data_IF_469218743864
#
_entry.id   IF_469218743864
#
_cell.length_a   1.000
_cell.length_b   1.000
_cell.length_c   1.000
_cell.angle_alpha   90.00
_cell.angle_beta   90.00
_cell.angle_gamma   90.00
#
_symmetry.space_group_name_H-M   'P 1'
#
loop_
_entity.id
_entity.type
_entity.pdbx_description
1 polymer ?
#
# COMPACT_ATOMS: atom_id res chain seq x y z
N UNK A 1 25.34 -5.93 -27.70
CA UNK A 1 25.77 -5.57 -26.67
C UNK A 1 24.78 -4.14 -26.29
N UNK A 2 24.48 -2.90 -27.22
CA UNK A 2 24.40 -1.87 -26.79
C UNK A 2 22.85 -1.63 -27.05
N UNK A 3 22.55 -2.79 -27.95
CA UNK A 3 20.97 -2.91 -28.38
C UNK A 3 20.06 -3.53 -27.27
N UNK A 4 20.26 -4.21 -26.47
CA UNK A 4 19.79 -5.13 -25.76
C UNK A 4 19.63 -4.32 -24.30
N UNK A 5 20.65 -3.22 -23.43
CA UNK A 5 20.57 -1.75 -22.41
C UNK A 5 19.32 -1.27 -23.12
N UNK A 6 19.15 -1.01 -24.67
CA UNK A 6 18.28 0.10 -25.17
C UNK A 6 17.10 -0.48 -25.61
N UNK A 7 16.92 -2.24 -25.71
CA UNK A 7 15.76 -2.74 -25.29
C UNK A 7 14.89 -2.68 -24.48
N UNK A 8 15.68 -3.19 -23.04
CA UNK A 8 15.15 -3.32 -21.75
C UNK A 8 14.76 -1.36 -21.26
N UNK A 9 15.52 -0.73 -22.08
CA UNK A 9 15.66 0.79 -21.74
C UNK A 9 14.05 1.52 -22.53
N UNK A 10 14.06 0.77 -24.16
CA UNK A 10 13.36 1.12 -24.64
C UNK A 10 12.14 0.43 -24.18
N UNK A 11 11.80 -0.74 -24.28
CA UNK A 11 10.80 -1.15 -23.48
C UNK A 11 10.34 -0.33 -22.14
N UNK A 12 11.11 -0.61 -21.43
CA UNK A 12 10.68 1.04 -20.12
C UNK A 12 10.37 2.24 -21.06
N UNK A 13 10.95 2.75 -21.74
CA UNK A 13 10.72 3.89 -22.23
C UNK A 13 9.79 4.12 -23.30
N UNK A 14 9.10 3.14 -23.69
CA UNK A 14 8.43 3.34 -25.20
C UNK A 14 6.75 2.45 -25.17
N UNK A 15 7.42 1.34 -24.50
CA UNK A 15 5.52 0.89 -24.16
C UNK A 15 5.14 1.18 -22.87
N UNK A 16 5.66 1.90 -22.05
CA UNK A 16 5.07 1.86 -20.69
C UNK A 16 4.59 3.39 -20.43
N UNK A 17 5.17 4.32 -21.79
CA UNK A 17 4.16 5.18 -22.04
C UNK A 17 2.69 5.40 -21.64
N UNK A 18 2.19 4.18 -21.28
CA UNK A 18 0.48 4.53 -22.15
C UNK A 18 -0.11 3.56 -20.66
N UNK A 19 -0.04 3.74 -19.56
CA UNK A 19 -0.40 4.36 -18.59
C UNK A 19 -0.16 5.38 -17.50
N UNK A 20 -0.24 6.71 -17.90
CA UNK A 20 -0.44 7.94 -17.30
C UNK A 20 -1.29 8.04 -16.25
N UNK A 21 -2.46 7.64 -16.01
CA UNK A 21 -3.45 7.72 -14.95
C UNK A 21 -3.57 6.95 -13.71
N UNK A 22 -2.40 5.79 -13.55
CA UNK A 22 -3.16 4.70 -12.55
C UNK A 22 -1.79 4.01 -11.28
N UNK A 23 -1.23 5.03 -11.47
CA UNK A 23 -0.13 4.89 -10.21
C UNK A 23 1.38 3.68 -10.21
N UNK A 24 1.79 3.35 -11.03
CA UNK A 24 2.67 2.48 -11.73
C UNK A 24 3.70 2.64 -12.80
N UNK A 25 4.74 3.33 -12.81
CA UNK A 25 5.21 4.03 -13.97
C UNK A 25 6.83 3.16 -13.49
N UNK A 26 7.33 2.76 -14.42
CA UNK A 26 8.73 1.63 -14.45
C UNK A 26 9.71 2.80 -15.32
N UNK A 27 9.21 3.77 -16.02
CA UNK A 27 10.17 4.68 -16.68
C UNK A 27 10.90 5.31 -15.27
N UNK A 28 11.91 5.42 -14.90
CA UNK A 28 12.40 5.96 -13.95
C UNK A 28 12.79 7.57 -13.83
N UNK A 29 12.74 7.95 -14.88
CA UNK A 29 12.58 9.71 -15.73
C UNK A 29 11.09 10.13 -15.38
N UNK A 30 10.13 9.17 -15.88
CA UNK A 30 8.40 9.80 -16.05
C UNK A 30 8.42 9.25 -14.13
N UNK A 31 9.01 7.95 -13.47
CA UNK A 31 8.31 7.74 -11.79
C UNK A 31 8.96 8.68 -10.81
N UNK A 32 10.32 9.38 -11.43
CA UNK A 32 10.57 10.26 -10.71
C UNK A 32 10.00 11.75 -10.79
N UNK A 33 9.65 12.23 -12.04
CA UNK A 33 8.94 13.41 -12.29
C UNK A 33 7.41 13.50 -11.26
N UNK A 34 6.93 12.31 -11.49
CA UNK A 34 5.56 11.65 -10.92
C UNK A 34 5.90 12.21 -9.13
N UNK A 35 6.67 11.80 -8.57
CA UNK A 35 7.29 11.35 -7.79
C UNK A 35 7.41 12.89 -7.12
N UNK A 36 8.09 13.84 -7.52
CA UNK A 36 8.28 15.28 -7.34
C UNK A 36 7.14 15.98 -7.34
N UNK A 37 5.93 15.55 -8.50
CA UNK A 37 4.67 16.66 -8.66
C UNK A 37 3.60 16.12 -7.49
N UNK A 38 3.93 14.49 -6.89
CA UNK A 38 3.21 14.15 -6.45
C UNK A 38 3.58 14.82 -4.81
N UNK A 39 4.61 14.88 -4.63
CA UNK A 39 5.52 15.52 -3.46
C UNK A 39 4.57 17.03 -3.14
N UNK A 40 4.98 17.89 -4.00
CA UNK A 40 4.44 19.32 -4.37
C UNK A 40 3.32 19.36 -4.04
N UNK A 41 2.22 18.84 -4.57
CA UNK A 41 1.04 18.60 -4.70
C UNK A 41 0.22 18.31 -3.24
N UNK A 42 1.06 17.58 -2.89
CA UNK A 42 0.60 17.25 -1.00
C UNK A 42 1.11 17.72 0.04
N UNK A 43 2.15 18.51 -0.39
CA UNK A 43 3.27 19.70 0.78
C UNK A 43 2.02 20.60 0.63
N UNK A 44 2.35 21.28 -0.59
CA UNK A 44 1.85 22.60 -0.70
C UNK A 44 0.68 22.78 -0.80
N UNK A 45 -0.37 22.26 -1.31
CA UNK A 45 -1.73 22.27 -1.81
C UNK A 45 -2.75 21.57 -0.41
N UNK A 46 -2.16 20.12 -0.22
CA UNK A 46 -3.77 19.35 0.45
C UNK A 46 -2.62 19.30 2.21
N UNK A 47 -1.68 19.21 2.59
CA UNK A 47 -1.45 19.05 3.83
C UNK A 47 -1.04 20.57 4.65
N UNK A 48 -1.98 20.90 5.28
CA UNK A 48 -1.88 21.82 6.95
C UNK A 48 -0.64 21.51 6.80
N UNK A 49 -0.14 23.16 7.48
CA UNK A 49 1.05 23.42 8.63
C UNK A 49 0.82 22.72 10.14
N UNK A 50 0.45 21.84 9.97
CA UNK A 50 0.33 20.51 11.31
C UNK A 50 1.08 19.73 10.94
N UNK A 51 1.28 18.65 11.96
CA UNK A 51 2.09 18.09 12.16
C UNK A 51 1.71 16.42 11.48
N UNK A 52 2.60 15.54 10.46
CA UNK A 52 1.72 14.38 10.18
C UNK A 52 2.57 12.86 10.67
N UNK A 53 1.96 12.08 10.76
CA UNK A 53 2.21 10.88 11.02
C UNK A 53 2.42 10.03 9.87
N UNK A 54 3.50 9.16 9.58
CA UNK A 54 3.43 7.69 8.64
C UNK A 54 3.21 7.14 9.40
N UNK A 55 1.96 6.15 8.85
CA UNK A 55 1.04 4.50 8.91
C UNK A 55 1.78 3.53 8.30
N UNK A 56 2.64 2.63 7.98
CA UNK A 56 2.60 2.00 6.94
C UNK A 56 1.92 0.61 7.62
N UNK A 57 1.06 -0.24 6.71
CA UNK A 57 0.32 -1.25 7.06
C UNK A 57 0.76 -1.75 6.17
N UNK A 58 1.44 -3.12 6.72
CA UNK A 58 1.82 -5.03 5.73
C UNK A 58 1.01 -5.71 6.25
N UNK A 59 0.64 -6.42 5.15
CA UNK A 59 -0.46 -7.62 5.23
C UNK A 59 0.40 -8.63 5.01
N UNK A 60 -0.73 -10.41 5.52
CA UNK A 60 0.32 -11.49 5.15
C UNK A 60 -0.04 -11.80 3.77
N UNK A 61 0.82 -12.41 3.62
CA UNK A 61 1.09 -13.03 1.66
C UNK A 61 0.23 -13.13 1.29
N UNK A 62 -0.72 -13.89 1.83
CA UNK A 62 -2.08 -14.53 1.24
C UNK A 62 -3.17 -12.71 0.49
N UNK A 63 -3.01 -12.31 2.35
CA UNK A 63 -4.02 -10.68 1.17
C UNK A 63 -3.37 -10.37 0.42
N UNK A 64 -2.38 -9.64 0.69
CA UNK A 64 -1.19 -9.05 -0.64
C UNK A 64 -1.82 -9.77 -1.87
N UNK A 65 -1.97 -11.15 -2.03
CA UNK A 65 -2.01 -11.12 -3.37
C UNK A 65 -3.97 -11.17 -3.35
N UNK A 66 -4.85 -11.44 -2.57
CA UNK A 66 -6.20 -10.78 -3.14
C UNK A 66 -6.58 -9.39 -3.31
N UNK A 67 -5.68 -8.61 -2.34
CA UNK A 67 -6.02 -7.15 -2.67
C UNK A 67 -5.28 -6.62 -3.93
N UNK A 68 -4.28 -7.47 -4.30
CA UNK A 68 -3.57 -6.75 -5.99
C UNK A 68 -4.61 -7.44 -7.17
N UNK A 69 -5.23 -8.46 -6.68
CA UNK A 69 -6.57 -9.53 -7.61
C UNK A 69 -7.81 -8.54 -7.66
N UNK A 70 -8.21 -8.23 -6.75
CA UNK A 70 -9.81 -7.47 -6.44
C UNK A 70 -9.64 -5.79 -5.76
N UNK A 71 -9.57 -5.15 -6.69
CA UNK A 71 -9.35 -3.87 -6.34
C UNK A 71 -10.64 -2.89 -5.37
N UNK A 72 -11.46 -3.41 -5.76
CA UNK A 72 -12.81 -3.31 -4.89
C UNK A 72 -12.43 -3.71 -3.23
N UNK A 73 -11.94 -5.12 -3.21
CA UNK A 73 -11.79 -5.06 -1.88
C UNK A 73 -10.55 -4.51 -0.88
N UNK A 74 -9.72 -4.26 -2.06
CA UNK A 74 -8.21 -3.50 -1.67
C UNK A 74 -8.65 -2.19 -0.84
N UNK A 75 -9.53 -1.90 -1.89
CA UNK A 75 -10.88 -0.28 -1.29
C UNK A 75 -11.44 -0.48 -0.12
N UNK A 76 -12.07 -1.44 0.33
CA UNK A 76 -13.01 -1.97 0.96
C UNK A 76 -12.40 -1.94 2.51
N UNK A 77 -10.70 -3.09 2.47
CA UNK A 77 -10.00 -2.94 3.53
C UNK A 77 -9.48 -1.96 3.87
N UNK A 78 -8.99 -0.81 3.12
CA UNK A 78 -8.43 0.60 3.43
C UNK A 78 -9.58 1.30 4.46
N UNK A 79 -11.05 1.47 3.31
CA UNK A 79 -11.73 1.80 4.62
C UNK A 79 -11.98 1.67 5.76
N UNK A 80 -11.87 0.46 6.24
CA UNK A 80 -11.42 -0.33 7.08
C UNK A 80 -10.18 0.32 8.42
N UNK A 81 -9.33 -0.01 8.01
CA UNK A 81 -8.14 0.58 8.21
C UNK A 81 -8.02 2.00 8.58
N UNK A 82 -8.24 2.94 7.30
CA UNK A 82 -8.73 4.71 7.98
C UNK A 82 -9.89 4.25 9.47
N UNK A 83 -10.91 3.92 9.15
CA UNK A 83 -11.86 3.94 10.61
C UNK A 83 -11.19 3.57 11.68
N UNK A 84 -10.36 2.52 11.87
CA UNK A 84 -9.68 1.63 12.49
C UNK A 84 -8.49 3.30 13.40
N UNK A 85 -7.93 3.57 12.31
CA UNK A 85 -7.15 4.42 12.71
C UNK A 85 -7.15 6.26 13.07
N UNK A 86 -8.34 6.35 12.45
CA UNK A 86 -9.64 7.83 12.32
C UNK A 86 -9.65 7.78 14.36
N UNK A 87 -10.52 6.64 14.28
CA UNK A 87 -11.00 6.66 15.76
C UNK A 87 -10.18 6.48 16.50
N UNK A 88 -9.27 5.87 16.61
CA UNK A 88 -8.13 5.90 17.43
C UNK A 88 -7.55 7.00 17.63
N UNK A 89 -7.24 7.76 16.52
CA UNK A 89 -7.12 9.60 16.84
C UNK A 89 -7.97 10.11 17.76
N UNK A 90 -9.32 9.98 17.40
CA UNK A 90 -10.02 10.64 17.79
C UNK A 90 -10.25 10.80 19.45
N UNK A 91 -10.36 9.29 19.88
CA UNK A 91 -10.00 9.05 21.12
C UNK A 91 -9.44 9.47 22.01
N UNK A 92 -8.13 9.27 21.09
CA UNK A 92 -7.27 9.62 22.00
C UNK A 92 -7.24 10.76 22.59
N UNK A 93 -7.43 11.93 21.66
CA UNK A 93 -7.72 12.66 22.15
C UNK A 93 -8.55 13.45 22.81
N UNK A 94 -9.85 12.49 23.09
CA UNK A 94 -11.01 13.04 24.44
C UNK A 94 -12.19 13.22 23.14
N UNK A 95 -12.13 13.34 21.97
CA UNK A 95 -13.14 13.21 21.50
C UNK A 95 -14.66 12.30 20.80
N UNK A 96 -15.19 12.27 20.41
CA UNK A 96 -15.91 11.38 19.53
C UNK A 96 -16.42 11.67 17.91
N UNK A 97 -16.73 11.04 16.97
CA UNK A 97 -16.92 10.90 15.70
C UNK A 97 -17.74 11.89 15.41
N UNK A 98 -18.63 12.22 16.59
CA UNK A 98 -19.61 13.20 15.74
C UNK A 98 -18.87 15.03 15.93
N UNK A 99 -17.72 14.73 16.95
CA UNK A 99 -17.42 16.22 17.13
C UNK A 99 -16.20 16.37 16.56
N UNK A 100 -15.33 15.75 16.33
CA UNK A 100 -14.08 15.20 15.56
C UNK A 100 -13.93 14.64 14.08
N UNK A 101 -12.88 15.62 13.53
CA UNK A 101 -12.66 14.50 12.17
C UNK A 101 -11.06 14.24 12.04
N UNK A 102 -10.70 13.55 11.47
CA UNK A 102 -9.02 13.30 11.07
C UNK A 102 -8.65 13.24 9.68
N UNK A 103 -7.62 13.46 9.09
CA UNK A 103 -7.35 13.30 7.62
C UNK A 103 -6.34 12.11 7.34
N UNK A 104 -6.25 11.49 6.53
CA UNK A 104 -5.11 10.77 5.66
C UNK A 104 -4.85 10.95 4.12
N UNK A 105 -3.64 10.76 3.81
CA UNK A 105 -3.66 10.10 2.43
C UNK A 105 -2.27 9.12 1.87
N UNK A 106 -3.50 8.09 1.47
CA UNK A 106 -2.67 7.02 1.23
C UNK A 106 -2.58 6.70 0.12
N UNK A 107 -0.89 6.25 0.46
CA UNK A 107 -0.29 5.51 -1.58
C UNK A 107 -0.08 4.30 -0.84
N UNK A 108 -0.97 3.25 -2.40
CA UNK A 108 -0.90 1.73 -1.79
C UNK A 108 0.32 1.85 -2.86
N UNK A 109 1.47 1.19 -1.96
CA UNK A 109 2.72 0.57 -2.76
C UNK A 109 1.96 -1.07 -3.35
N UNK A 110 2.55 -1.36 -4.46
CA UNK A 110 2.34 -2.81 -4.83
C UNK A 110 3.72 -3.72 -4.75
N UNK A 111 4.68 -2.98 -4.58
CA UNK A 111 6.49 -3.55 -4.88
C UNK A 111 7.19 -3.54 -3.31
N UNK A 112 7.84 -4.88 -2.68
CA UNK A 112 9.00 -4.95 -2.37
C UNK A 112 10.39 -4.24 -2.82
N UNK A 113 11.17 -4.45 -1.82
CA UNK A 113 12.77 -4.18 -2.51
C UNK A 113 13.21 -4.59 -3.49
N UNK A 114 12.93 -6.38 -3.60
CA UNK A 114 13.06 -7.34 -4.35
C UNK A 114 12.31 -7.08 -6.23
N UNK A 115 11.49 -6.29 -5.90
CA UNK A 115 10.53 -6.18 -6.77
C UNK A 115 9.31 -7.30 -7.10
N UNK A 116 8.88 -7.97 -5.50
CA UNK A 116 8.35 -8.60 -5.85
C UNK A 116 6.91 -7.83 -5.37
N UNK A 117 5.46 -8.62 -5.43
CA UNK A 117 4.19 -7.88 -5.60
C UNK A 117 4.22 -7.99 -3.92
N UNK A 118 3.79 -6.94 -3.91
CA UNK A 118 4.24 -6.58 -2.08
C UNK A 118 3.21 -5.26 -1.84
N UNK A 119 1.77 -5.93 -1.73
CA UNK A 119 0.50 -4.61 -1.51
C UNK A 119 1.08 -4.00 -0.09
N UNK A 120 0.85 -2.84 0.38
CA UNK A 120 0.69 -2.20 1.43
C UNK A 120 0.31 -0.73 1.45
N UNK A 121 0.34 -0.48 2.56
CA UNK A 121 -0.36 0.89 2.91
C UNK A 121 0.33 1.82 3.36
N UNK A 122 0.81 2.81 2.27
CA UNK A 122 1.78 4.17 3.04
C UNK A 122 0.65 5.19 3.69
N UNK A 123 0.51 5.48 4.69
CA UNK A 123 -0.41 6.35 4.91
C UNK A 123 -0.23 7.61 5.88
N UNK A 124 -0.26 8.77 5.55
CA UNK A 124 0.26 10.33 5.84
C UNK A 124 -0.83 10.65 6.59
N UNK A 125 -1.10 10.23 7.77
CA UNK A 125 -2.29 10.93 9.25
C UNK A 125 -2.21 11.90 9.68
N UNK A 126 -2.97 13.22 9.59
CA UNK A 126 -3.02 14.28 10.70
C UNK A 126 -2.30 13.44 11.91
N UNK A 127 -1.62 14.05 12.69
CA UNK A 127 -1.04 13.66 14.04
C UNK A 127 -1.93 14.14 15.02
N UNK A 128 -2.87 13.87 14.90
CA UNK A 128 -4.06 14.79 16.10
C UNK A 128 -5.33 14.62 15.19
N UNK A 129 -6.36 15.82 15.53
CA UNK A 129 -7.84 15.28 14.67
C UNK A 129 -8.35 17.10 14.41
N UNK A 130 -9.14 17.10 13.83
CA UNK A 130 -9.73 18.49 14.06
C UNK A 130 -11.06 18.40 14.65
N UNK A 131 -11.47 19.61 14.77
CA UNK A 131 -12.85 19.77 15.58
C UNK A 131 -13.72 20.95 15.47
N UNK A 132 -14.93 21.24 14.80
CA UNK A 132 -15.56 22.85 14.96
C UNK A 132 -15.58 23.46 15.95
N UNK A 133 -15.24 24.47 16.27
CA UNK A 133 -15.50 25.01 17.38
C UNK A 133 -17.13 26.40 17.48
N UNK A 134 -17.54 26.85 18.31
CA UNK A 134 -18.57 27.51 18.27
C UNK A 134 -19.13 28.38 17.13
N UNK A 135 -17.91 28.87 16.53
CA UNK A 135 -18.07 29.87 15.37
C UNK A 135 -17.45 29.03 13.69
N UNK A 136 -17.78 27.87 13.65
CA UNK A 136 -17.74 27.20 12.96
C UNK A 136 -15.99 26.84 12.47
N UNK A 137 -15.26 27.49 13.36
CA UNK A 137 -13.28 26.98 12.81
C UNK A 137 -13.45 25.91 12.96
N UNK A 138 -12.14 25.60 12.25
CA UNK A 138 -11.73 24.13 12.30
C UNK A 138 -10.27 24.18 13.48
N UNK A 139 -10.52 24.27 14.69
CA UNK A 139 -9.18 23.90 15.18
C UNK A 139 -8.96 22.31 15.42
N UNK A 140 -7.06 22.70 15.39
CA UNK A 140 -6.37 21.12 15.36
C UNK A 140 -6.23 20.73 16.74
N UNK A 141 -6.19 19.57 17.20
CA UNK A 141 -5.67 19.16 18.35
C UNK A 141 -5.18 17.78 18.02
N UNK A 142 -3.63 18.19 19.16
CA UNK A 142 -2.47 17.27 18.87
C UNK A 142 -2.74 15.86 19.55
N UNK A 143 -2.66 14.64 19.16
CA UNK A 143 -2.48 14.28 20.27
C UNK A 143 -0.59 12.88 20.47
N UNK A 144 -0.82 12.36 21.42
CA UNK A 144 1.11 11.94 21.97
C UNK A 144 0.54 10.71 20.69
N UNK A 145 2.49 10.79 20.65
CA UNK A 145 2.77 9.28 19.74
C UNK A 145 2.24 8.02 20.01
N UNK A 146 1.45 6.93 19.03
CA UNK A 146 1.03 5.84 19.71
C UNK A 146 2.14 5.14 20.20
N UNK A 147 1.49 4.39 21.72
CA UNK A 147 2.83 3.45 22.21
C UNK A 147 2.58 1.97 21.76
N UNK A 148 3.69 1.14 22.01
CA UNK A 148 3.73 -0.21 21.44
C UNK A 148 2.47 -0.89 21.69
N UNK A 149 1.98 -0.74 22.89
CA UNK A 149 0.39 -1.59 23.39
C UNK A 149 -0.61 -0.79 22.72
N UNK A 150 -0.95 0.20 22.17
CA UNK A 150 -1.79 0.72 21.54
C UNK A 150 -1.44 -0.04 20.22
N UNK A 151 -0.32 0.32 19.41
CA UNK A 151 -0.06 -0.10 17.93
C UNK A 151 -0.55 -2.02 18.40
N UNK A 152 0.00 -2.78 19.09
CA UNK A 152 -0.54 -3.89 19.16
C UNK A 152 -2.10 -4.22 19.29
N UNK A 153 -2.89 -3.63 20.05
CA UNK A 153 -4.47 -3.57 19.83
C UNK A 153 -4.78 -3.11 18.46
N UNK A 154 -4.28 -2.20 17.93
CA UNK A 154 -4.86 -1.73 16.81
C UNK A 154 -4.65 -2.99 15.67
N UNK A 155 -3.14 -3.36 15.46
CA UNK A 155 -2.80 -4.48 14.68
C UNK A 155 -3.85 -5.66 14.76
N UNK A 156 -4.52 -6.01 16.21
CA UNK A 156 -5.04 -7.01 16.29
C UNK A 156 -6.30 -6.83 16.23
N UNK A 157 -7.23 -5.41 16.41
CA UNK A 157 -8.33 -4.98 15.91
C UNK A 157 -8.42 -5.19 14.18
N UNK A 158 -7.04 -4.56 13.31
CA UNK A 158 -7.58 -4.68 12.35
C UNK A 158 -7.68 -6.07 11.66
N UNK A 159 -6.52 -6.73 12.15
CA UNK A 159 -7.02 -8.09 11.71
C UNK A 159 -8.25 -8.80 11.58
N UNK A 160 -8.32 -8.59 12.54
CA UNK A 160 -9.77 -9.58 13.13
C UNK A 160 -10.91 -8.74 12.42
N UNK A 161 -11.02 -7.28 11.86
CA UNK A 161 -11.96 -6.47 11.14
C UNK A 161 -11.77 -7.17 9.54
N UNK A 162 -10.64 -7.03 9.09
CA UNK A 162 -10.38 -7.79 7.48
C UNK A 162 -10.91 -9.13 7.63
N UNK A 163 -10.38 -10.08 8.60
CA UNK A 163 -10.97 -11.25 8.38
C UNK A 163 -12.63 -11.03 8.27
N UNK A 164 -13.26 -11.05 9.50
CA UNK A 164 -14.47 -10.79 9.92
C UNK A 164 -15.38 -9.78 8.25
N UNK A 165 -14.27 -8.95 7.67
CA UNK A 165 -15.40 -8.18 6.70
C UNK A 165 -15.17 -9.62 4.62
N UNK A 166 -13.46 -10.37 4.82
CA UNK A 166 -13.65 -11.03 4.40
C UNK A 166 -14.41 -12.45 4.51
N UNK A 167 -14.66 -12.61 5.24
CA UNK A 167 -15.69 -13.91 5.79
C UNK A 167 -16.97 -13.44 5.40
N UNK A 168 -17.30 -12.75 5.81
CA UNK A 168 -18.62 -12.03 5.26
C UNK A 168 -19.10 -11.62 4.24
N UNK A 169 -18.01 -11.92 2.85
CA UNK A 169 -17.92 -11.93 1.28
C UNK A 169 -17.74 -13.34 0.96
N UNK A 170 -17.81 -14.03 1.50
CA UNK A 170 -17.37 -15.81 1.18
C UNK A 170 -16.05 -16.02 0.87
N UNK A 171 -14.77 -14.86 0.66
CA UNK A 171 -13.71 -15.03 0.34
C UNK A 171 -13.08 -15.33 1.49
N UNK A 172 -13.23 -15.87 2.24
CA UNK A 172 -12.38 -16.84 3.57
C UNK A 172 -13.69 -17.80 4.44
N UNK A 173 -12.68 -18.53 4.54
CA UNK A 173 -13.43 -19.76 5.19
C UNK A 173 -12.61 -20.22 6.31
N UNK A 174 -13.78 -19.88 7.46
CA UNK A 174 -12.80 -20.65 8.60
C UNK A 174 -12.78 -22.04 9.19
N UNK A 175 -12.24 -22.91 8.86
CA UNK A 175 -12.08 -24.48 9.32
C UNK A 175 -12.06 -24.44 10.91
N UNK A 176 -12.68 -25.22 11.52
CA UNK A 176 -12.22 -25.87 13.04
C UNK A 176 -10.64 -26.03 12.92
N UNK A 177 -9.88 -25.95 12.21
CA UNK A 177 -8.10 -26.17 12.64
C UNK A 177 -7.10 -24.94 11.53
N UNK A 178 -8.06 -24.39 10.87
CA UNK A 178 -7.48 -23.87 9.44
C UNK A 178 -7.94 -23.10 8.66
N UNK A 179 -7.49 -21.79 7.86
CA UNK A 179 -7.94 -20.71 7.72
C UNK A 179 -7.26 -20.40 6.31
N UNK A 180 -8.17 -20.48 5.32
CA UNK A 180 -8.24 -20.99 3.54
C UNK A 180 -9.05 -19.76 2.56
N UNK A 181 -8.45 -19.14 1.82
CA UNK A 181 -8.99 -18.04 1.01
C UNK A 181 -9.32 -18.94 -0.09
N UNK A 182 -10.95 -18.82 -0.35
CA UNK A 182 -11.48 -19.42 -1.60
C UNK A 182 -11.65 -18.15 -2.75
N UNK A 183 -10.47 -18.54 -4.02
CA UNK A 183 -10.80 -17.75 -4.93
C UNK A 183 -11.16 -18.77 -6.19
N UNK A 184 -12.06 -17.93 -6.74
CA UNK A 184 -12.30 -18.56 -8.01
C UNK A 184 -11.67 -18.65 -8.91
N UNK A 185 -10.82 -19.25 -9.37
CA UNK A 185 -9.96 -19.35 -10.21
C UNK A 185 -10.77 -19.27 -11.99
N UNK A 186 -10.55 -18.05 -12.65
CA UNK A 186 -11.19 -17.86 -13.79
C UNK A 186 -9.85 -18.75 -14.63
N UNK A 187 -9.94 -20.05 -15.34
CA UNK A 187 -9.13 -20.70 -15.92
C UNK A 187 -8.60 -19.68 -16.83
N UNK A 188 -6.94 -19.87 -16.96
CA UNK A 188 -6.22 -19.12 -17.96
C UNK A 188 -5.91 -17.66 -17.57
N UNK A 189 -6.17 -17.22 -16.47
CA UNK A 189 -5.60 -15.71 -16.39
C UNK A 189 -4.08 -15.49 -15.98
N UNK A 190 -2.89 -15.79 -17.58
CA UNK A 190 -1.82 -15.45 -16.81
C UNK A 190 -1.54 -14.27 -15.77
N UNK A 191 -1.93 -13.17 -15.58
CA UNK A 191 -1.22 -12.22 -14.91
C UNK A 191 -1.94 -12.73 -13.22
N UNK A 192 -2.52 -13.58 -12.99
CA UNK A 192 -2.93 -14.25 -11.57
C UNK A 192 -1.71 -15.47 -11.69
N UNK A 193 -1.14 -16.14 -12.02
CA UNK A 193 0.16 -17.24 -11.73
C UNK A 193 1.48 -15.92 -11.47
N UNK A 194 1.45 -14.61 -12.60
CA UNK A 194 2.90 -14.17 -12.69
C UNK A 194 2.55 -13.13 -10.93
N UNK A 195 0.88 -12.50 -10.93
CA UNK A 195 1.11 -12.54 -9.07
C UNK A 195 1.34 -13.70 -8.17
N UNK A 196 1.03 -14.79 -8.53
CA UNK A 196 0.98 -15.76 -7.45
C UNK A 196 2.29 -16.20 -6.92
N UNK A 197 3.50 -16.40 -7.98
CA UNK A 197 4.47 -16.63 -8.03
C UNK A 197 5.38 -15.23 -7.50
N UNK A 198 4.83 -13.93 -7.79
CA UNK A 198 5.38 -12.23 -7.31
C UNK A 198 5.56 -12.60 -6.03
N UNK A 199 4.30 -12.49 -5.20
CA UNK A 199 3.85 -12.43 -3.88
C UNK A 199 4.92 -13.39 -3.09
N UNK A 200 5.31 -14.67 -3.64
CA UNK A 200 5.85 -15.14 -2.96
C UNK A 200 7.26 -15.51 -2.72
N UNK A 201 8.08 -14.47 -4.26
CA UNK A 201 9.29 -15.08 -4.38
C UNK A 201 9.72 -15.70 -5.15
N UNK A 202 8.70 -16.55 -5.76
CA UNK A 202 9.02 -17.58 -7.42
C UNK A 202 9.74 -17.02 -8.18
N UNK A 203 9.84 -17.75 -9.11
CA UNK A 203 9.80 -17.38 -10.83
C UNK A 203 8.99 -17.86 -11.34
N UNK A 204 8.11 -17.07 -12.19
CA UNK A 204 6.94 -16.97 -12.74
C UNK A 204 6.92 -17.69 -13.86
N UNK A 205 7.82 -17.50 -14.76
CA UNK A 205 8.22 -18.19 -16.36
C UNK A 205 9.49 -19.00 -16.65
N UNK A 206 9.67 -19.45 -17.36
CA UNK A 206 10.39 -20.28 -18.31
C UNK A 206 11.15 -21.37 -17.42
N UNK A 207 12.13 -22.09 -17.28
CA UNK A 207 12.46 -23.15 -16.90
C UNK A 207 12.91 -23.24 -15.47
N UNK A 208 13.03 -22.25 -14.97
CA UNK A 208 12.96 -22.04 -13.55
C UNK A 208 11.77 -21.83 -12.75
N UNK A 209 10.77 -22.37 -13.59
CA UNK A 209 9.66 -21.79 -12.84
C UNK A 209 9.25 -22.38 -11.81
N UNK A 210 8.27 -21.71 -10.48
CA UNK A 210 8.18 -22.10 -9.41
C UNK A 210 9.36 -22.49 -8.11
N UNK A 211 11.20 -21.89 -8.73
CA UNK A 211 12.05 -21.63 -7.82
C UNK A 211 12.22 -20.28 -7.08
N UNK A 212 12.83 -20.35 -6.45
CA UNK A 212 12.83 -18.66 -5.67
C UNK A 212 14.21 -18.45 -6.40
N UNK A 213 13.43 -16.76 -6.47
CA UNK A 213 14.41 -16.17 -7.20
C UNK A 213 15.63 -15.80 -6.36
N UNK A 214 17.17 -15.97 -7.59
CA UNK A 214 18.10 -16.24 -6.91
C UNK A 214 18.71 -15.32 -6.39
N UNK A 215 19.44 -14.98 -4.93
CA UNK A 215 20.00 -14.21 -4.53
C UNK A 215 21.87 -14.11 -4.17
N UNK A 216 22.22 -12.73 -4.19
CA UNK A 216 23.84 -12.55 -3.69
C UNK A 216 23.48 -12.15 -2.17
N UNK A 217 24.28 -13.45 -1.39
CA UNK A 217 24.48 -12.60 -0.01
C UNK A 217 26.22 -12.01 0.13
N UNK A 218 26.56 -10.76 -0.25
CA UNK A 218 27.74 -10.14 -0.12
C UNK A 218 28.06 -9.44 1.18
N UNK A 219 26.96 -9.71 2.14
CA UNK A 219 27.43 -9.12 3.08
C UNK A 219 27.21 -10.27 4.82
N UNK A 220 27.84 -10.28 5.82
CA UNK A 220 27.83 -11.41 6.56
C UNK A 220 25.90 -11.12 7.16
N UNK A 221 25.32 -11.91 7.49
CA UNK A 221 23.88 -12.13 7.85
C UNK A 221 24.38 -11.55 9.43
N UNK A 222 23.17 -10.81 9.92
CA UNK A 222 23.22 -9.96 11.33
C UNK A 222 22.23 -11.06 12.09
N UNK A 223 23.21 -11.39 13.26
CA UNK A 223 22.48 -12.28 14.61
C UNK A 223 21.34 -11.54 14.40
N UNK A 224 20.39 -12.80 15.27
CA UNK A 224 19.28 -11.62 15.45
C UNK A 224 19.01 -11.33 17.01
N UNK A 225 18.96 -9.63 17.12
CA UNK A 225 19.16 -8.70 17.83
C UNK A 225 17.39 -8.27 17.77
N UNK A 226 16.58 -8.68 18.71
CA UNK A 226 15.49 -8.20 18.90
C UNK A 226 15.04 -6.81 18.18
N UNK A 227 15.03 -6.48 16.99
CA UNK A 227 14.63 -5.05 16.24
C UNK A 227 13.56 -4.40 17.90
N UNK A 228 14.72 -3.44 18.74
CA UNK A 228 13.85 -2.77 19.50
C UNK A 228 13.17 -1.31 18.77
N UNK A 229 12.57 -1.52 18.11
CA UNK A 229 11.72 -0.45 17.08
C UNK A 229 10.86 -0.23 18.46
N UNK A 230 10.41 0.63 19.26
CA UNK A 230 9.25 0.33 19.32
C UNK A 230 7.91 1.13 19.62
N UNK A 231 8.14 1.17 17.75
CA UNK A 231 6.88 1.52 17.21
C UNK A 231 6.55 0.74 15.97
N UNK A 232 7.50 -0.63 16.49
CA UNK A 232 6.03 -1.93 15.37
C UNK A 232 5.64 -2.63 15.84
N UNK A 233 4.19 -2.86 15.42
CA UNK A 233 3.42 -3.92 16.06
C UNK A 233 3.18 -5.03 15.09
N UNK A 234 3.57 -6.71 15.28
CA UNK A 234 2.97 -7.39 14.50
C UNK A 234 2.51 -8.54 14.75
N UNK A 235 1.31 -8.54 14.04
CA UNK A 235 0.55 -9.85 14.86
C UNK A 235 -0.04 -10.82 13.34
N UNK A 236 -0.39 -11.75 13.41
CA UNK A 236 -0.67 -13.07 12.27
C UNK A 236 -0.41 -12.27 10.59
N UNK A 237 0.69 -12.19 10.75
CA UNK A 237 1.20 -11.78 9.33
C UNK A 237 1.21 -10.29 9.03
N UNK A 238 0.45 -9.36 9.93
CA UNK A 238 0.45 -8.19 9.44
C UNK A 238 1.03 -7.13 10.66
N UNK A 239 1.78 -6.66 9.85
CA UNK A 239 2.87 -5.19 10.90
C UNK A 239 1.84 -3.90 10.18
N UNK A 240 2.19 -3.03 11.71
CA UNK A 240 2.03 -1.26 11.61
C UNK A 240 2.97 -1.10 12.38
N UNK A 241 3.60 -0.40 11.35
CA UNK A 241 4.19 0.56 12.02
C UNK A 241 4.41 2.51 11.98
N UNK A 242 4.11 3.22 13.18
CA UNK A 242 4.30 4.45 13.37
C UNK A 242 5.10 5.57 13.63
N UNK A 243 6.72 4.77 13.50
CA UNK A 243 7.51 5.77 14.03
C UNK A 243 7.75 6.86 13.89
N UNK A 244 7.52 7.17 11.95
CA UNK A 244 8.10 8.61 10.93
C UNK A 244 6.86 9.37 11.61
N UNK A 245 7.21 10.98 11.71
CA UNK A 245 6.50 11.96 12.03
C UNK A 245 7.02 12.85 11.86
N UNK A 246 6.87 14.10 11.02
CA UNK A 246 7.05 15.59 10.28
C UNK A 246 6.15 16.42 11.22
N UNK A 247 7.20 17.13 11.83
CA UNK A 247 6.20 18.34 12.65
C UNK A 247 5.60 19.63 11.25
N UNK A 248 4.85 19.85 12.33
CA UNK A 248 4.45 21.51 11.37
C UNK A 248 5.45 22.15 10.76
N UNK A 249 6.71 22.69 11.36
CA UNK A 249 7.64 23.27 11.16
C UNK A 249 8.34 23.07 9.83
N UNK A 250 8.42 21.52 9.78
CA UNK A 250 9.41 20.73 9.01
C UNK A 250 8.90 20.27 7.93
N UNK A 251 8.67 21.27 7.01
CA UNK A 251 7.90 21.22 5.58
C UNK A 251 8.96 20.50 4.59
N UNK A 252 10.30 20.66 4.85
CA UNK A 252 11.24 19.52 3.70
C UNK A 252 11.29 17.89 4.22
N UNK A 253 10.95 17.78 5.27
CA UNK A 253 10.80 16.64 6.06
C UNK A 253 9.76 15.68 5.63
N UNK A 254 8.50 16.72 5.39
CA UNK A 254 7.61 16.28 4.98
C UNK A 254 7.58 16.14 3.64
N UNK A 255 8.06 16.87 3.17
CA UNK A 255 8.41 16.65 1.37
C UNK A 255 9.13 15.50 1.08
N UNK A 256 10.69 15.37 1.73
CA UNK A 256 10.87 13.86 1.54
C UNK A 256 10.31 12.74 2.20
N UNK A 257 9.78 12.65 2.82
CA UNK A 257 8.63 11.57 3.19
C UNK A 257 7.42 11.72 2.29
N UNK A 258 7.13 12.53 1.45
CA UNK A 258 5.79 12.38 0.38
C UNK A 258 6.80 11.72 -0.73
N UNK A 259 7.77 11.98 -1.02
CA UNK A 259 8.79 11.84 -2.22
C UNK A 259 8.88 10.42 -1.91
N UNK A 260 9.26 10.07 -0.33
CA UNK A 260 10.01 8.64 -0.28
C UNK A 260 8.63 7.02 -0.05
N UNK A 261 7.29 8.30 -0.40
CA UNK A 261 6.00 7.16 -0.19
C UNK A 261 5.72 7.09 -1.91
N UNK A 262 6.14 8.17 -2.23
CA UNK A 262 5.74 8.40 -3.76
C UNK A 262 6.83 7.77 -4.74
N UNK A 263 7.72 7.31 -4.20
CA UNK A 263 8.91 6.41 -5.30
C UNK A 263 8.52 5.67 -6.11
N UNK A 264 8.74 5.58 -7.34
CA UNK A 264 8.67 4.23 -8.97
C UNK A 264 9.28 2.96 -7.88
N UNK A 265 8.69 2.00 -8.47
CA UNK A 265 9.07 0.74 -8.14
C UNK A 265 10.53 0.53 -8.75
N UNK A 266 11.09 0.79 -9.74
CA UNK A 266 12.27 0.34 -10.10
C UNK A 266 13.26 1.74 -9.90
N UNK A 267 14.60 2.00 -9.92
CA UNK A 267 15.77 2.93 -9.54
C UNK A 267 16.63 2.12 -10.66
N UNK A 268 17.16 3.37 -11.91
CA UNK A 268 17.83 2.50 -12.37
C UNK A 268 19.11 2.92 -11.48
N UNK A 269 19.47 3.49 -10.47
CA UNK A 269 20.72 3.13 -9.83
C UNK A 269 21.20 2.01 -9.07
N UNK A 270 19.93 1.18 -9.15
CA UNK A 270 20.05 -0.29 -8.96
C UNK A 270 19.79 -1.31 -9.47
N UNK A 271 19.74 -0.85 -10.74
CA UNK A 271 19.65 -1.69 -11.86
C UNK A 271 20.86 -1.94 -12.95
N UNK A 272 21.38 -2.99 -13.14
CA UNK A 272 22.68 -3.61 -13.83
C UNK A 272 22.64 -4.79 -14.34
N UNK A 273 23.29 -5.01 -15.66
CA UNK A 273 23.51 -5.90 -16.10
C UNK A 273 24.68 -7.23 -16.15
N UNK A 274 24.46 -8.12 -15.82
CA UNK A 274 25.93 -9.19 -15.73
C UNK A 274 26.61 -9.40 -17.12
N UNK A 275 27.85 -9.81 -16.90
CA UNK A 275 27.89 -10.17 -18.33
C UNK A 275 27.57 -11.26 -18.97
N UNK A 276 26.86 -12.31 -18.37
CA UNK A 276 26.19 -13.13 -18.94
C UNK A 276 24.84 -12.49 -19.35
N UNK A 277 24.63 -11.44 -19.06
CA UNK A 277 23.31 -10.91 -20.05
C UNK A 277 21.85 -11.41 -19.01
N UNK A 278 22.26 -11.69 -17.62
CA UNK A 278 21.27 -11.28 -16.45
C UNK A 278 21.09 -9.92 -16.36
N UNK A 279 20.15 -10.07 -15.45
CA UNK A 279 19.46 -8.43 -14.63
C UNK A 279 20.04 -8.78 -13.25
N UNK A 280 20.58 -7.93 -12.90
CA UNK A 280 21.10 -7.66 -11.64
C UNK A 280 20.51 -6.48 -10.53
N UNK A 281 19.83 -6.69 -9.75
CA UNK A 281 19.11 -5.73 -9.09
C UNK A 281 19.53 -5.61 -7.65
N UNK A 282 19.94 -4.45 -6.98
CA UNK A 282 20.27 -4.02 -5.73
C UNK A 282 18.84 -3.98 -5.09
N UNK A 283 19.46 -4.17 -3.87
CA UNK A 283 18.40 -4.38 -2.80
C UNK A 283 18.56 -2.34 -1.89
N UNK A 284 17.43 -2.31 -1.74
CA UNK A 284 17.08 -0.47 -1.27
C UNK A 284 17.57 -0.65 0.31
N UNK A 285 17.62 -1.98 1.10
CA UNK A 285 18.49 -2.26 2.33
C UNK A 285 18.69 -3.49 2.41
N UNK A 286 20.04 -4.31 3.09
CA UNK A 286 20.41 -5.33 2.67
C UNK A 286 19.19 -5.88 3.76
N UNK A 287 18.89 -7.35 3.20
CA UNK A 287 18.05 -8.49 3.78
C UNK A 287 18.95 -8.66 5.40
N UNK A 288 18.47 -9.36 6.89
CA UNK A 288 18.90 -9.80 7.42
C UNK A 288 19.74 -10.85 7.30
N UNK A 289 19.86 -11.96 6.28
CA UNK A 289 20.85 -12.46 5.74
C UNK A 289 22.15 -12.00 5.37
N UNK A 290 22.17 -11.10 5.07
CA UNK A 290 23.40 -10.66 4.23
C UNK A 290 23.18 -10.61 2.19
N UNK A 291 21.88 -10.77 1.92
CA UNK A 291 21.26 -10.40 0.52
C UNK A 291 21.31 -9.04 0.59
N UNK A 292 22.56 -8.43 -0.49
CA UNK A 292 22.70 -7.55 -1.32
C UNK A 292 21.33 -7.05 -2.59
N UNK A 293 21.61 -7.89 -3.38
CA UNK A 293 21.16 -7.97 -4.88
C UNK A 293 19.97 -9.09 -5.52
N UNK A 294 19.45 -8.98 -5.89
CA UNK A 294 18.86 -9.95 -6.77
C UNK A 294 19.25 -10.37 -7.97
N UNK A 295 19.26 -11.55 -8.63
CA UNK A 295 19.62 -11.56 -10.10
C UNK A 295 18.28 -12.51 -10.93
N UNK A 296 17.65 -12.12 -12.20
CA UNK A 296 17.12 -12.20 -12.53
C UNK A 296 17.55 -12.66 -14.23
N UNK A 297 17.38 -13.82 -15.07
CA UNK A 297 16.42 -13.73 -16.12
C UNK A 297 15.56 -12.66 -16.69
N UNK A 298 16.34 -12.30 -18.42
CA UNK A 298 15.84 -10.84 -18.83
C UNK A 298 13.78 -11.08 -18.74
N UNK A 299 13.28 -12.41 -18.97
CA UNK A 299 11.91 -12.65 -19.09
C UNK A 299 11.04 -12.91 -17.62
N UNK A 300 12.33 -13.40 -16.67
CA UNK A 300 11.53 -13.10 -15.14
C UNK A 300 11.51 -11.95 -14.33
N UNK A 301 12.54 -10.90 -14.84
CA UNK A 301 12.73 -9.46 -14.79
C UNK A 301 10.92 -8.95 -15.36
N UNK A 302 10.65 -9.18 -17.14
CA UNK A 302 9.28 -8.81 -17.13
C UNK A 302 8.64 -9.22 -16.93
N UNK A 303 8.15 -10.60 -16.08
CA UNK A 303 7.17 -11.14 -15.52
C UNK A 303 6.88 -10.37 -14.21
N UNK A 304 8.29 -10.19 -13.36
CA UNK A 304 8.18 -9.49 -12.09
C UNK A 304 7.18 -8.17 -12.15
N UNK A 305 8.06 -7.57 -13.65
CA UNK A 305 7.36 -5.84 -13.49
C UNK A 305 5.68 -6.39 -14.15
N UNK A 306 5.48 -7.05 -14.82
CA UNK A 306 4.12 -6.92 -15.28
C UNK A 306 2.90 -7.65 -13.98
N UNK A 307 3.60 -8.10 -12.82
CA UNK A 307 2.86 -8.66 -11.44
C UNK A 307 2.46 -7.10 -10.95
N UNK A 308 3.55 -5.92 -11.04
CA UNK A 308 3.51 -5.32 -10.47
C UNK A 308 2.12 -3.91 -10.65
N UNK A 309 1.93 -4.26 -12.28
CA UNK A 309 0.79 -3.61 -12.35
C UNK A 309 -0.39 -3.62 -12.02
N UNK A 310 -1.22 -2.48 -11.60
CA UNK A 310 -2.58 -2.55 -11.43
C UNK A 310 -3.29 -2.82 -12.02
N UNK A 311 -4.55 -3.20 -12.37
CA UNK A 311 -5.63 -3.50 -12.39
C UNK A 311 -6.13 -1.82 -13.48
N UNK A 312 -6.76 -1.79 -14.61
CA UNK A 312 -7.19 -0.42 -15.14
C UNK A 312 -7.83 -0.01 -14.61
N UNK A 313 -7.74 1.49 -14.38
CA UNK A 313 -8.61 2.59 -13.55
C UNK A 313 -8.95 2.67 -11.81
N UNK A 314 -7.62 1.67 -11.74
CA UNK A 314 -7.13 1.68 -10.11
C UNK A 314 -6.37 2.65 -9.59
N UNK A 315 -7.02 3.47 -8.82
CA UNK A 315 -6.40 4.20 -8.41
C UNK A 315 -5.43 4.17 -7.00
N UNK A 316 -3.96 4.39 -7.05
CA UNK A 316 -3.31 3.84 -6.03
C UNK A 316 -3.02 5.57 -4.80
N UNK A 317 -3.22 6.62 -5.18
CA UNK A 317 -3.93 7.21 -4.23
C UNK A 317 -4.68 7.40 -3.74
N UNK A 318 -5.51 7.81 -2.22
CA UNK A 318 -6.86 7.96 -1.63
C UNK A 318 -6.50 8.57 -0.83
N UNK A 319 -7.51 9.81 -0.75
CA UNK A 319 -7.96 10.93 0.24
C UNK A 319 -8.87 10.21 1.02
N UNK A 320 -8.53 10.49 2.24
CA UNK A 320 -10.10 10.15 3.49
C UNK A 320 -9.77 11.06 4.52
N UNK A 321 -11.57 11.10 4.94
CA UNK A 321 -11.17 12.18 5.87
C UNK A 321 -11.40 13.55 5.78
N UNK A 322 -11.16 14.71 6.56
CA UNK A 322 -10.74 16.08 5.95
C UNK A 322 -9.95 15.94 4.93
N UNK A 323 -9.26 15.01 4.20
CA UNK A 323 -8.39 15.57 3.07
C UNK A 323 -9.22 14.80 1.36
N UNK A 324 -10.49 13.80 2.15
CA UNK A 324 -11.48 13.30 1.03
C UNK A 324 -12.09 14.73 0.19
N UNK A 325 -11.95 14.15 -1.23
CA UNK A 325 -12.34 15.24 -2.35
C UNK A 325 -13.61 15.78 -1.95
N UNK A 326 -15.21 15.41 -1.29
CA UNK A 326 -16.32 15.87 -0.88
C UNK A 326 -16.22 15.94 0.44
N UNK A 327 -15.23 16.06 1.06
CA UNK A 327 -15.25 16.36 2.59
C UNK A 327 -15.98 18.31 3.05
N UNK A 328 -16.82 18.54 3.54
CA UNK A 328 -17.00 19.83 3.87
C UNK A 328 -16.08 20.50 4.48
N UNK A 329 -15.49 20.22 5.12
CA UNK A 329 -14.08 21.03 6.06
C UNK A 329 -12.82 21.15 4.92
N UNK A 330 -12.63 20.42 3.57
CA UNK A 330 -11.52 20.56 2.98
C UNK A 330 -10.84 22.31 2.66
N UNK A 331 -11.95 22.59 2.57
CA UNK A 331 -11.26 23.93 2.04
C UNK A 331 -11.42 24.78 3.06
N UNK A 332 -11.37 24.37 4.40
CA UNK A 332 -11.42 25.23 5.70
C UNK A 332 -9.46 24.70 5.92
N UNK A 333 -9.27 23.39 5.81
CA UNK A 333 -7.90 22.72 5.91
C UNK A 333 -6.80 22.69 5.39
N UNK A 334 -6.92 22.63 3.83
CA UNK A 334 -5.92 22.75 3.20
C UNK A 334 -6.02 23.76 2.49
N UNK A 335 -4.40 23.93 2.70
CA UNK A 335 -3.74 25.11 2.18
C UNK A 335 -4.14 26.00 0.66
N UNK A 336 -3.96 25.49 -0.15
CA UNK A 336 -4.84 25.55 -1.42
C UNK A 336 -6.68 25.62 -1.43
N UNK A 337 -7.14 25.74 -0.83
CA UNK A 337 -8.64 25.70 -0.26
C UNK A 337 -9.50 24.53 -1.29
N UNK A 338 -9.10 23.84 -1.03
CA UNK A 338 -9.23 22.42 -1.73
C UNK A 338 -10.80 22.20 -1.18
N UNK A 339 -11.69 21.96 -2.16
CA UNK A 339 -12.90 21.53 -1.62
C UNK A 339 -14.03 22.70 -1.90
N UNK A 340 -15.67 21.94 -2.12
CA UNK A 340 -16.73 22.93 -2.47
C UNK A 340 -16.69 23.99 -1.17
N UNK A 341 -16.76 25.48 -1.37
CA UNK A 341 -17.59 25.88 -0.85
C UNK A 341 -18.75 25.97 -0.27
N UNK A 342 -19.25 25.73 1.00
CA UNK A 342 -20.58 25.25 1.38
C UNK A 342 -21.13 26.54 0.98
N UNK A 343 -22.38 26.34 -0.05
CA UNK A 343 -23.32 27.42 -0.40
C UNK A 343 -24.10 27.67 0.73
N UNK A 344 -24.45 28.84 1.63
CA UNK A 344 -25.30 28.91 2.07
C UNK A 344 -26.53 28.75 1.43
N UNK A 345 -27.54 28.03 1.46
CA UNK A 345 -28.93 27.42 1.34
C UNK A 345 -28.90 26.21 -0.21
N UNK A 346 -28.39 25.27 0.54
CA UNK A 346 -29.61 24.14 0.00
C UNK A 346 -29.56 22.64 1.53
N UNK A 347 -30.74 22.20 0.83
CA UNK A 347 -31.41 21.52 2.14
C UNK A 347 -30.92 20.20 2.15
N UNK A 348 -31.67 19.48 2.76
CA UNK A 348 -31.12 17.94 2.88
C UNK A 348 -31.57 17.50 1.61
N UNK A 349 -31.03 16.57 0.96
CA UNK A 349 -31.34 15.96 0.47
C UNK A 349 -30.37 14.35 1.08
N UNK A 350 -31.37 13.61 1.69
CA UNK A 350 -30.74 12.21 2.13
C UNK A 350 -31.12 11.28 1.10
N UNK A 351 -30.73 10.93 -0.05
CA UNK A 351 -30.49 10.31 -0.97
C UNK A 351 -29.45 9.30 -1.17
N UNK A 352 -28.89 8.43 -0.39
CA UNK A 352 -27.70 7.78 -0.52
C UNK A 352 -28.68 6.46 -0.83
N UNK A 353 -28.88 6.39 -2.62
CA UNK A 353 -29.28 4.97 -3.00
C UNK A 353 -28.24 4.01 -3.02
N UNK A 354 -28.30 2.88 -2.56
CA UNK A 354 -27.55 1.51 -2.42
C UNK A 354 -27.59 1.15 -3.41
N UNK A 355 -25.78 1.05 -3.83
CA UNK A 355 -25.83 -0.05 -4.84
C UNK A 355 -26.14 -0.86 -4.95
N UNK A 356 -26.56 -1.85 -4.93
CA UNK A 356 -26.51 -3.26 -4.59
C UNK A 356 -25.57 -4.05 -4.61
N UNK A 357 -24.89 -4.67 -4.39
CA UNK A 357 -23.88 -5.90 -4.97
C UNK A 357 -24.09 -6.47 -5.84
N UNK A 358 -23.21 -6.66 -7.34
CA UNK A 358 -23.49 -7.36 -8.64
C UNK A 358 -22.70 -9.07 -8.00
N UNK A 359 -24.39 -9.72 -8.02
CA UNK A 359 -24.59 -10.76 -7.54
C UNK A 359 -23.62 -11.87 -8.55
N UNK A 360 -22.56 -12.39 -7.30
CA UNK A 360 -21.72 -13.15 -7.92
C UNK A 360 -22.40 -14.79 -8.70
N UNK A 361 -23.08 -15.00 -9.50
CA UNK A 361 -23.83 -16.38 -9.80
C UNK A 361 -22.76 -17.12 -8.80
N UNK A 362 -23.72 -18.10 -7.79
CA UNK A 362 -23.50 -20.19 -7.14
C UNK A 362 -23.77 -20.68 -8.41
N UNK A 363 -22.98 -21.23 -9.24
CA UNK A 363 -22.98 -22.40 -9.45
C UNK A 363 -21.76 -23.49 -8.87
N UNK A 364 -22.43 -24.73 -7.82
CA UNK A 364 -21.78 -25.54 -7.29
C UNK A 364 -20.80 -26.27 -8.07
N UNK A 365 -19.89 -26.93 -7.53
CA UNK A 365 -19.06 -28.44 -7.87
C UNK A 365 -18.31 -28.68 -8.97
N UNK A 366 -16.69 -27.93 -7.97
CA UNK A 366 -15.79 -28.54 -8.43
C UNK A 366 -14.42 -27.84 -7.78
N UNK A 367 -14.49 -28.86 -6.13
CA UNK A 367 -13.81 -28.31 -5.20
C UNK A 367 -11.68 -28.47 -5.18
N UNK A 368 -10.91 -27.35 -5.67
CA UNK A 368 -9.55 -27.24 -5.62
C UNK A 368 -9.36 -26.54 -4.52
N UNK A 369 -8.45 -27.28 -3.62
CA UNK A 369 -8.14 -26.99 -2.46
C UNK A 369 -6.84 -26.37 -2.30
N UNK A 370 -6.55 -25.14 -2.12
CA UNK A 370 -5.52 -24.39 -1.91
C UNK A 370 -4.81 -25.03 -0.71
N UNK A 371 -3.21 -25.67 -0.15
CA UNK A 371 -3.13 -25.36 0.65
C UNK A 371 -2.38 -24.84 1.33
N UNK A 372 -2.62 -23.89 2.89
CA UNK A 372 -2.11 -22.64 3.15
C UNK A 372 -0.42 -22.79 3.63
N UNK A 373 -0.38 -24.33 4.32
CA UNK A 373 0.76 -24.83 5.00
C UNK A 373 2.33 -24.72 4.24
N UNK A 374 2.09 -24.84 3.17
CA UNK A 374 3.24 -24.27 2.26
C UNK A 374 3.72 -22.83 2.22
N UNK A 375 2.86 -21.92 2.70
CA UNK A 375 3.89 -20.39 2.47
C UNK A 375 4.78 -19.94 4.08
N UNK A 376 4.59 -20.85 4.62
CA UNK A 376 5.81 -21.02 5.25
C UNK A 376 7.54 -20.44 4.09
N UNK A 377 7.47 -18.55 4.48
CA UNK A 377 9.03 -18.27 3.92
C UNK A 377 10.01 -17.69 5.66
N UNK A 378 10.62 -18.68 5.81
CA UNK A 378 11.35 -18.43 6.84
C UNK A 378 11.13 -16.26 6.97
N UNK A 379 11.47 -16.66 8.34
CA UNK A 379 11.95 -14.89 9.02
C UNK A 379 12.93 -14.01 8.07
#
# INVERSE_FOLDING_TARGET
>A
MAFCVCAVKIVITSVWSLSAANGVVFCPSCGARRMVESAALLVDEVFPAEPIRQWVLSFPFQLRFLLARYPELMGKVLSIVYRILSTHLIKKAGFTKATAQSGSVTLIQRFGSALNLNVHYHMLFLDGIYTEDGHGKQRFHRVKAPTHDELNTLVHTLSHRIARCLEKRGVLERDAENTWLTLEEEEGDVLTQLQGASVTYRIATGPQQGRKVFTLQTLPGRENQADTNSRVANYAGFSLHAGVMAEAHQRDKLERLCRYISRPAISEKRLALTANGQIRYELKTPYRNGTTHVIFEPLDFIAKLAALVPKPRVNLTRFHGLFAPNSKHRVQVTPAKRGKKPDQSEGLDTGWCDKSPVHIPADHEHQFRFNVNTISGPM
#
